data_IF_589478121374
#
_entry.id   IF_589478121374
#
_cell.length_a   1.000
_cell.length_b   1.000
_cell.length_c   1.000
_cell.angle_alpha   90.00
_cell.angle_beta   90.00
_cell.angle_gamma   90.00
#
_symmetry.space_group_name_H-M   'P 1'
#
loop_
_entity.id
_entity.type
_entity.pdbx_description
1 polymer ?
#
# COMPACT_ATOMS: atom_id res chain seq x y z
N UNK A 1 8.97 21.67 5.64
CA UNK A 1 8.80 22.20 4.49
C UNK A 1 8.81 20.58 3.96
N UNK A 2 7.80 20.40 3.53
CA UNK A 2 7.76 18.68 2.83
C UNK A 2 7.56 19.03 0.80
N UNK A 3 7.83 18.17 0.52
CA UNK A 3 7.93 17.62 -1.28
C UNK A 3 6.62 17.05 -1.39
N UNK A 4 5.54 17.43 -1.86
CA UNK A 4 4.51 16.57 -3.17
C UNK A 4 4.47 16.18 -4.32
N UNK A 5 4.49 14.82 -4.39
CA UNK A 5 3.72 14.67 -6.35
C UNK A 5 2.25 14.43 -6.12
N UNK A 6 1.70 15.34 -6.83
CA UNK A 6 0.24 15.78 -7.01
C UNK A 6 -0.32 15.31 -8.34
N UNK A 7 -1.61 14.83 -8.80
CA UNK A 7 -2.40 15.15 -9.75
C UNK A 7 -3.66 15.66 -9.45
N UNK A 8 -3.88 16.17 -10.58
CA UNK A 8 -5.43 17.06 -9.97
C UNK A 8 -6.64 16.93 -10.30
N UNK A 9 -6.87 15.60 -9.79
CA UNK A 9 -8.45 14.85 -10.50
C UNK A 9 -8.24 14.11 -11.49
N UNK A 10 -9.11 13.17 -11.18
CA UNK A 10 -9.00 11.99 -12.50
C UNK A 10 -8.63 12.50 -13.93
N UNK A 11 -7.98 12.08 -14.47
CA UNK A 11 -7.22 12.51 -15.90
C UNK A 11 -6.61 13.65 -15.78
N UNK A 12 -6.56 14.23 -14.47
CA UNK A 12 -5.30 15.79 -14.14
C UNK A 12 -6.34 16.75 -14.76
N UNK A 13 -7.71 16.84 -15.06
CA UNK A 13 -8.70 17.45 -15.39
C UNK A 13 -8.55 19.35 -14.86
N UNK A 14 -8.61 18.95 -13.67
CA UNK A 14 -8.10 20.70 -12.91
C UNK A 14 -6.84 20.80 -12.88
N UNK A 15 -5.63 19.94 -13.80
CA UNK A 15 -4.65 20.73 -13.96
C UNK A 15 -4.17 22.09 -14.63
N UNK A 16 -4.83 22.27 -15.54
CA UNK A 16 -4.72 23.92 -16.71
C UNK A 16 -5.41 24.66 -15.62
N UNK A 17 -6.36 24.80 -14.85
CA UNK A 17 -6.72 25.85 -14.37
C UNK A 17 -6.10 26.00 -12.82
N UNK A 18 -5.31 24.53 -12.45
CA UNK A 18 -4.35 25.10 -11.13
C UNK A 18 -2.94 25.99 -11.97
N UNK A 19 -2.66 25.14 -12.77
CA UNK A 19 -1.10 25.68 -13.51
C UNK A 19 -1.60 27.53 -13.73
N UNK A 20 -2.79 27.85 -14.16
CA UNK A 20 -3.67 29.08 -14.47
C UNK A 20 -3.16 30.10 -13.60
N UNK A 21 -4.17 29.89 -12.22
CA UNK A 21 -4.15 30.23 -11.32
C UNK A 21 -3.12 30.30 -10.22
N UNK A 22 -2.30 29.86 -10.26
CA UNK A 22 -1.07 29.64 -9.63
C UNK A 22 -1.70 28.89 -8.28
N UNK A 23 -2.08 27.23 -8.17
CA UNK A 23 -3.16 27.04 -7.09
C UNK A 23 -2.99 25.47 -7.25
N UNK A 24 -2.40 24.59 -6.18
CA UNK A 24 -2.70 23.07 -5.63
C UNK A 24 -4.83 22.69 -5.68
N UNK A 25 -4.87 21.57 -6.01
CA UNK A 25 -5.88 21.27 -5.69
C UNK A 25 -6.50 20.16 -5.70
N UNK A 26 -7.44 19.56 -4.70
CA UNK A 26 -8.15 18.31 -4.08
C UNK A 26 -10.04 18.66 -4.46
N UNK A 27 -10.54 17.32 -4.35
CA UNK A 27 -11.92 17.08 -4.42
C UNK A 27 -12.52 16.45 -3.38
N UNK A 28 -13.25 16.43 -2.81
CA UNK A 28 -14.43 16.11 -1.93
C UNK A 28 -15.97 15.88 -2.92
N UNK A 29 -16.35 14.70 -3.01
CA UNK A 29 -17.82 14.75 -3.49
C UNK A 29 -18.61 15.79 -2.80
N UNK A 30 -19.60 16.09 -3.41
CA UNK A 30 -20.56 17.30 -2.58
C UNK A 30 -21.76 17.17 -1.07
N UNK A 31 -21.45 15.67 -1.70
CA UNK A 31 -22.65 15.27 -0.23
C UNK A 31 -21.19 15.24 1.15
N UNK A 32 -20.26 15.04 0.59
CA UNK A 32 -19.03 14.65 1.68
C UNK A 32 -18.24 15.69 2.20
N UNK A 33 -18.78 16.78 1.92
CA UNK A 33 -17.77 17.97 1.97
C UNK A 33 -18.25 18.45 3.15
N UNK A 34 -19.90 18.53 4.02
CA UNK A 34 -19.95 19.28 5.13
C UNK A 34 -19.76 18.40 5.88
N UNK A 35 -18.84 17.01 6.03
CA UNK A 35 -18.39 16.45 7.50
C UNK A 35 -17.13 17.09 7.29
N UNK A 36 -16.34 16.91 6.45
CA UNK A 36 -15.23 17.51 6.15
C UNK A 36 -14.74 19.04 6.48
N UNK A 37 -15.35 19.84 6.36
CA UNK A 37 -16.43 21.29 7.33
C UNK A 37 -16.41 21.22 8.45
N UNK A 38 -17.07 20.23 8.99
CA UNK A 38 -17.41 20.13 10.44
C UNK A 38 -15.98 19.59 11.22
N UNK A 39 -15.10 19.07 10.53
CA UNK A 39 -14.11 18.01 11.08
C UNK A 39 -14.58 16.73 11.38
N UNK A 40 -15.75 16.22 10.87
CA UNK A 40 -16.27 15.45 11.60
C UNK A 40 -15.82 14.10 10.81
N UNK A 41 -15.00 13.68 11.15
CA UNK A 41 -14.20 12.22 10.84
C UNK A 41 -15.02 11.22 10.12
N UNK A 42 -15.69 10.49 11.23
CA UNK A 42 -16.52 9.38 11.20
C UNK A 42 -17.49 9.77 10.13
N UNK A 43 -18.35 10.73 10.41
CA UNK A 43 -19.48 11.11 9.57
C UNK A 43 -18.66 11.19 8.12
N UNK A 44 -18.15 11.77 7.95
CA UNK A 44 -16.88 11.73 6.00
C UNK A 44 -16.89 10.57 5.91
N UNK A 45 -16.08 9.37 6.93
CA UNK A 45 -15.78 7.84 6.40
C UNK A 45 -17.02 7.48 6.11
N UNK A 46 -18.18 6.94 7.03
CA UNK A 46 -19.05 6.62 6.73
C UNK A 46 -20.08 6.80 5.80
N UNK A 47 -20.63 8.07 5.53
CA UNK A 47 -20.87 8.88 3.92
C UNK A 47 -20.24 8.63 2.86
N UNK A 48 -18.54 8.05 2.96
CA UNK A 48 -18.28 7.96 1.85
C UNK A 48 -18.06 6.52 1.56
N UNK A 49 -18.27 5.75 2.69
CA UNK A 49 -18.43 4.39 2.24
C UNK A 49 -19.41 3.93 1.83
N UNK A 50 -20.71 4.30 2.15
CA UNK A 50 -22.41 4.07 1.98
C UNK A 50 -22.19 4.80 0.26
N UNK A 51 -21.97 6.07 0.19
CA UNK A 51 -22.35 6.42 -1.20
C UNK A 51 -21.33 6.64 -2.65
N UNK A 52 -20.25 6.17 -2.02
CA UNK A 52 -18.92 6.47 -3.07
C UNK A 52 -18.91 4.81 -3.89
N UNK A 53 -18.33 5.21 -5.12
CA UNK A 53 -17.59 4.04 -5.33
C UNK A 53 -15.99 4.34 -5.94
N UNK A 54 -14.84 3.20 -5.53
CA UNK A 54 -13.90 3.45 -6.13
C UNK A 54 -13.04 4.19 -7.94
N UNK A 55 -12.58 4.11 -8.30
CA UNK A 55 -11.85 4.03 -9.43
C UNK A 55 -11.96 2.66 -10.32
N UNK A 56 -12.30 1.86 -9.58
CA UNK A 56 -12.93 0.29 -9.91
C UNK A 56 -13.83 0.09 -9.85
N UNK A 57 -15.11 0.64 -9.39
CA UNK A 57 -16.27 0.22 -9.27
C UNK A 57 -16.59 -0.27 -8.07
N UNK A 58 -15.66 -0.47 -6.91
CA UNK A 58 -15.88 -1.18 -5.69
C UNK A 58 -16.67 -0.26 -4.96
N UNK A 59 -16.89 -0.79 -2.81
CA UNK A 59 -17.32 0.61 -1.84
C UNK A 59 -15.92 1.10 -1.89
N UNK A 60 -15.46 2.11 -1.19
CA UNK A 60 -14.47 2.30 -0.39
C UNK A 60 -14.24 1.68 0.61
N UNK A 61 -13.17 0.93 1.35
CA UNK A 61 -12.90 0.63 2.67
C UNK A 61 -12.53 2.15 3.51
N UNK A 62 -13.00 1.95 4.90
CA UNK A 62 -12.55 2.53 6.41
C UNK A 62 -11.50 3.20 5.94
N UNK A 63 -10.27 2.38 5.50
CA UNK A 63 -9.13 3.12 5.59
C UNK A 63 -9.03 3.96 4.00
N UNK A 64 -9.50 3.63 3.07
CA UNK A 64 -9.64 4.30 1.48
C UNK A 64 -10.18 6.02 2.07
N UNK A 65 -11.90 5.91 2.75
CA UNK A 65 -12.41 6.67 3.09
C UNK A 65 -11.67 7.88 3.96
N UNK A 66 -10.67 7.40 4.73
CA UNK A 66 -10.14 8.34 6.11
C UNK A 66 -8.73 8.77 5.16
N UNK A 67 -8.23 8.21 4.25
CA UNK A 67 -7.46 8.51 3.19
C UNK A 67 -7.62 10.16 2.61
N UNK A 68 -9.00 10.22 1.93
CA UNK A 68 -9.71 11.07 0.89
C UNK A 68 -9.83 12.49 1.79
N UNK A 69 -10.36 12.11 3.31
CA UNK A 69 -10.36 12.97 4.14
C UNK A 69 -9.22 14.12 4.45
N UNK A 70 -7.53 13.56 4.54
CA UNK A 70 -6.38 14.09 5.36
C UNK A 70 -6.09 14.12 3.61
N UNK A 71 -6.36 13.69 2.38
CA UNK A 71 -6.30 14.40 1.48
C UNK A 71 -6.55 15.82 0.93
N UNK A 72 -7.58 16.60 1.29
CA UNK A 72 -8.36 17.42 1.15
C UNK A 72 -7.59 18.37 2.60
N UNK A 73 -7.89 17.76 3.54
CA UNK A 73 -6.71 18.46 4.73
C UNK A 73 -5.60 19.20 4.76
N UNK A 74 -4.35 17.69 3.61
CA UNK A 74 -3.56 18.35 3.44
C UNK A 74 -3.34 19.43 2.40
N UNK A 75 -4.43 19.71 1.54
CA UNK A 75 -4.14 20.67 0.24
C UNK A 75 -4.60 21.65 0.84
N UNK A 76 -5.80 21.51 1.72
CA UNK A 76 -6.42 22.84 2.48
C UNK A 76 -5.50 23.66 3.73
N UNK A 77 -4.08 23.06 4.06
CA UNK A 77 -3.58 23.62 5.40
C UNK A 77 -2.17 23.42 4.74
N UNK A 78 -1.79 22.81 3.52
CA UNK A 78 -0.05 23.13 3.20
C UNK A 78 0.41 24.38 3.11
N UNK A 79 1.26 24.89 3.40
CA UNK A 79 2.05 26.63 3.75
C UNK A 79 3.49 26.20 3.74
N UNK A 80 4.23 26.97 2.54
CA UNK A 80 5.60 26.87 2.51
C UNK A 80 5.98 25.26 2.54
N UNK A 81 4.94 24.62 1.61
CA UNK A 81 5.47 23.08 0.95
C UNK A 81 5.66 23.23 -0.65
N UNK A 82 6.43 22.51 -0.79
CA UNK A 82 6.94 22.33 -2.43
C UNK A 82 5.93 21.20 -2.66
N UNK A 83 5.30 21.49 -4.16
CA UNK A 83 4.70 20.63 -4.92
C UNK A 83 5.08 20.65 -6.58
N UNK A 84 4.80 19.36 -6.87
CA UNK A 84 5.25 18.79 -8.41
C UNK A 84 4.27 17.90 -8.77
N UNK A 85 4.32 18.17 -10.16
CA UNK A 85 3.68 17.73 -11.05
C UNK A 85 3.89 17.46 -12.19
N UNK A 86 4.02 15.80 -13.06
CA UNK A 86 4.56 15.76 -14.09
C UNK A 86 3.21 16.14 -15.46
N UNK A 87 3.28 16.37 -16.34
CA UNK A 87 2.25 16.84 -17.57
C UNK A 87 3.36 16.54 -19.14
N UNK A 88 2.97 15.23 -19.61
CA UNK A 88 3.97 15.23 -20.44
C UNK A 88 5.18 14.78 -20.33
N UNK A 89 6.29 15.58 -21.17
CA UNK A 89 7.61 16.07 -20.93
C UNK A 89 7.41 16.73 -20.14
N UNK A 90 6.84 17.48 -19.53
CA UNK A 90 7.54 18.27 -18.48
C UNK A 90 7.25 18.10 -17.21
N UNK A 91 8.21 18.59 -15.88
CA UNK A 91 7.97 18.45 -14.61
C UNK A 91 7.75 19.66 -14.28
N UNK A 92 6.31 20.14 -13.63
CA UNK A 92 6.14 21.49 -13.12
C UNK A 92 6.66 21.43 -11.48
N UNK A 93 6.88 22.84 -10.98
CA UNK A 93 6.60 22.64 -9.36
C UNK A 93 6.21 24.06 -9.13
N UNK A 94 6.02 23.83 -7.79
CA UNK A 94 5.31 25.45 -7.33
C UNK A 94 5.47 25.58 -5.69
N UNK A 95 5.50 26.35 -4.94
CA UNK A 95 5.13 26.64 -3.12
C UNK A 95 3.89 26.70 -3.21
N UNK A 96 3.60 26.31 -2.37
CA UNK A 96 2.23 26.61 -1.46
C UNK A 96 2.42 27.53 -0.51
N UNK A 97 1.50 28.86 -0.92
CA UNK A 97 1.31 30.06 0.19
C UNK A 97 0.47 29.57 1.36
N UNK A 98 0.49 31.12 2.32
CA UNK A 98 -0.06 30.36 3.91
C UNK A 98 -1.49 30.95 3.20
N UNK A 99 -2.06 31.57 2.52
CA UNK A 99 -3.10 32.52 1.94
C UNK A 99 -4.46 31.47 2.23
N UNK A 100 -5.39 31.46 2.65
CA UNK A 100 -6.72 30.91 2.75
C UNK A 100 -7.13 29.73 1.67
N UNK A 101 -7.85 28.63 1.72
CA UNK A 101 -8.02 27.87 0.51
C UNK A 101 -9.65 27.98 0.05
N UNK A 102 -10.00 28.54 -1.24
CA UNK A 102 -10.96 28.49 -1.80
C UNK A 102 -11.65 27.72 -2.32
N UNK A 103 -12.76 27.44 -2.61
CA UNK A 103 -13.91 26.19 -2.88
C UNK A 103 -15.04 26.28 -3.58
N UNK A 104 -14.32 25.80 -4.71
CA UNK A 104 -16.01 25.81 -6.06
C UNK A 104 -16.85 24.58 -6.35
N UNK A 105 -17.68 23.99 -5.92
CA UNK A 105 -18.43 23.17 -6.79
C UNK A 105 -18.62 23.08 -8.32
N UNK A 106 -18.04 21.97 -8.51
CA UNK A 106 -18.17 21.85 -10.16
C UNK A 106 -18.38 20.58 -10.87
N UNK A 107 -19.32 19.72 -11.46
CA UNK A 107 -19.31 19.39 -12.45
C UNK A 107 -18.03 18.39 -12.86
N UNK A 108 -17.47 17.45 -12.84
CA UNK A 108 -16.42 16.85 -13.11
C UNK A 108 -16.55 17.00 -14.85
N UNK A 109 -15.48 17.28 -15.41
CA UNK A 109 -16.03 16.97 -17.20
C UNK A 109 -15.02 15.81 -18.00
N UNK A 110 -15.66 14.57 -16.94
CA UNK A 110 -15.14 13.25 -17.76
C UNK A 110 -16.28 12.93 -17.65
N UNK A 111 -16.27 11.59 -18.00
CA UNK A 111 -17.24 10.94 -18.54
C UNK A 111 -18.36 10.22 -16.82
N UNK A 112 -17.63 10.34 -15.87
CA UNK A 112 -18.08 9.70 -14.49
C UNK A 112 -18.67 11.20 -14.10
N UNK A 113 -18.99 12.46 -14.66
CA UNK A 113 -19.63 13.83 -14.41
C UNK A 113 -20.32 13.73 -12.88
N UNK A 114 -19.48 13.87 -12.00
CA UNK A 114 -19.94 13.64 -10.39
C UNK A 114 -19.76 15.63 -9.82
N UNK A 115 -20.72 15.83 -9.27
CA UNK A 115 -20.85 17.33 -8.28
C UNK A 115 -19.34 16.90 -7.41
N UNK A 116 -18.80 17.67 -7.50
CA UNK A 116 -17.24 17.57 -6.44
C UNK A 116 -17.61 19.05 -6.34
N UNK A 117 -17.17 19.39 -4.79
CA UNK A 117 -16.28 20.52 -4.21
C UNK A 117 -14.94 20.72 -4.25
N UNK A 118 -14.13 21.34 -5.11
CA UNK A 118 -12.74 21.42 -5.40
C UNK A 118 -12.04 22.56 -4.39
N UNK A 119 -11.14 22.29 -3.80
CA UNK A 119 -10.31 22.86 -2.61
C UNK A 119 -9.40 23.35 -3.91
N UNK A 120 -9.17 25.15 -4.15
CA UNK A 120 -7.82 25.40 -4.34
C UNK A 120 -7.18 25.83 -3.38
N UNK A 121 -5.99 25.95 -2.94
CA UNK A 121 -5.20 26.31 -2.06
C UNK A 121 -3.67 27.04 -2.80
N UNK A 122 -3.69 28.46 -2.61
CA UNK A 122 -2.69 29.11 -3.62
C UNK A 122 -1.58 28.82 -3.48
N UNK A 123 -0.53 29.29 -4.49
CA UNK A 123 0.55 29.07 -4.98
C UNK A 123 1.24 30.05 -5.10
N UNK A 124 2.64 30.06 -5.48
CA UNK A 124 3.27 30.42 -6.13
C UNK A 124 2.80 30.07 -7.97
N UNK A 125 3.33 31.09 -9.08
CA UNK A 125 3.23 30.78 -9.99
C UNK A 125 3.84 29.27 -11.00
N UNK A 126 3.49 28.39 -10.95
CA UNK A 126 3.72 26.90 -11.71
C UNK A 126 5.18 27.05 -12.07
N UNK A 127 6.45 26.68 -12.15
CA UNK A 127 7.59 26.89 -12.85
C UNK A 127 7.88 25.08 -13.45
N UNK A 128 8.00 25.33 -14.84
CA UNK A 128 8.73 23.83 -15.35
C UNK A 128 10.34 24.42 -15.83
N UNK A 129 11.31 25.33 -14.91
CA UNK A 129 12.44 25.73 -14.72
C UNK A 129 12.78 25.19 -13.27
N UNK A 130 14.19 24.58 -13.25
CA UNK A 130 14.68 24.82 -12.13
C UNK A 130 14.79 26.49 -11.33
N UNK A 131 15.81 26.87 -10.61
CA UNK A 131 15.61 28.53 -9.90
C UNK A 131 16.83 28.61 -10.39
N UNK A 132 17.76 28.26 -11.29
CA UNK A 132 19.01 28.47 -12.03
C UNK A 132 18.30 28.95 -13.66
N UNK A 133 17.37 28.81 -13.83
CA UNK A 133 16.52 28.65 -15.14
C UNK A 133 16.55 27.29 -16.37
N UNK A 134 16.85 26.42 -15.74
CA UNK A 134 17.19 25.13 -16.47
C UNK A 134 16.01 24.24 -16.52
N UNK A 135 15.80 24.31 -18.00
CA UNK A 135 14.11 23.50 -18.13
C UNK A 135 14.55 21.79 -17.57
N UNK A 136 13.36 21.78 -16.71
CA UNK A 136 12.76 20.32 -16.36
C UNK A 136 12.19 19.39 -17.15
N UNK A 137 13.32 18.75 -17.79
CA UNK A 137 12.22 17.63 -19.45
C UNK A 137 12.59 16.70 -18.16
N UNK A 138 11.23 15.47 -18.74
CA UNK A 138 11.00 14.58 -17.95
C UNK A 138 12.07 13.88 -18.36
N UNK A 139 11.97 13.68 -19.57
CA UNK A 139 12.43 12.50 -20.65
C UNK A 139 14.23 12.98 -20.18
N UNK A 140 14.75 13.82 -19.77
CA UNK A 140 15.84 14.37 -19.37
C UNK A 140 16.61 13.80 -18.12
N UNK A 141 15.25 13.78 -17.11
CA UNK A 141 15.80 13.18 -15.78
C UNK A 141 16.16 11.93 -15.72
N UNK A 142 17.05 11.96 -14.73
CA UNK A 142 17.70 10.53 -14.41
C UNK A 142 16.62 9.40 -14.13
N UNK A 143 16.76 7.75 -14.33
CA UNK A 143 15.81 6.90 -14.70
C UNK A 143 14.92 6.95 -13.23
N UNK A 144 15.79 6.87 -11.86
CA UNK A 144 15.57 6.90 -11.05
C UNK A 144 14.69 7.82 -10.27
N UNK A 145 14.83 9.07 -11.10
CA UNK A 145 14.30 10.34 -10.47
C UNK A 145 12.50 9.89 -11.39
N UNK A 146 12.49 9.40 -12.16
CA UNK A 146 10.90 9.32 -12.82
C UNK A 146 10.29 8.02 -11.84
N UNK A 147 11.02 7.27 -11.14
CA UNK A 147 10.39 6.21 -10.45
C UNK A 147 10.05 6.83 -9.43
N UNK A 148 9.92 7.89 -9.05
CA UNK A 148 9.37 9.06 -7.64
C UNK A 148 9.12 10.61 -7.51
N UNK A 149 9.34 11.02 -8.65
CA UNK A 149 8.69 12.58 -9.53
C UNK A 149 7.56 12.24 -9.93
N UNK A 150 6.66 11.31 -10.07
CA UNK A 150 5.40 10.89 -10.89
C UNK A 150 4.40 10.32 -10.03
N UNK A 151 2.90 9.63 -9.94
CA UNK A 151 2.12 9.40 -8.88
C UNK A 151 1.18 9.04 -9.81
N UNK A 152 0.46 7.76 -9.91
CA UNK A 152 -1.02 7.49 -10.00
C UNK A 152 -2.17 8.04 -9.21
N UNK A 153 -1.49 7.97 -8.02
CA UNK A 153 -2.51 8.75 -6.78
C UNK A 153 -2.73 10.13 -7.19
N UNK A 154 -3.75 10.64 -5.99
CA UNK A 154 -3.98 12.21 -6.06
C UNK A 154 -2.96 13.28 -5.65
N UNK A 155 -1.89 12.22 -4.83
CA UNK A 155 -1.24 13.12 -4.04
C UNK A 155 -0.08 11.95 -3.32
N UNK A 156 1.29 12.61 -2.99
CA UNK A 156 2.25 11.68 -1.85
C UNK A 156 2.89 12.67 -1.69
N UNK A 157 3.45 12.11 -0.18
CA UNK A 157 4.03 12.73 0.00
C UNK A 157 5.88 12.33 -0.12
N UNK A 158 6.85 13.04 -0.49
CA UNK A 158 8.34 12.31 -0.75
C UNK A 158 9.27 12.17 0.85
N UNK A 159 9.56 10.56 0.58
CA UNK A 159 10.51 10.74 2.14
C UNK A 159 11.83 11.64 1.94
N UNK A 160 12.42 11.95 3.28
CA UNK A 160 13.49 13.17 3.09
C UNK A 160 14.56 12.77 2.26
N UNK A 161 15.21 11.48 1.38
CA UNK A 161 15.75 10.92 0.63
C UNK A 161 15.66 11.98 -0.61
N UNK A 162 14.02 11.66 -0.98
CA UNK A 162 13.38 12.31 -2.32
C UNK A 162 13.43 13.56 -2.03
N UNK A 163 13.10 13.51 -1.23
CA UNK A 163 12.70 15.21 -1.24
C UNK A 163 14.23 16.27 -1.23
N UNK A 164 15.02 15.90 -0.70
CA UNK A 164 16.18 16.23 -0.38
C UNK A 164 16.64 16.57 -2.00
N UNK A 165 16.76 15.51 -2.92
CA UNK A 165 17.04 15.24 -4.44
C UNK A 165 16.30 16.03 -5.10
N UNK A 166 14.71 16.21 -4.96
CA UNK A 166 13.84 16.43 -5.64
C UNK A 166 13.95 18.50 -5.09
N UNK A 167 14.69 19.47 -4.15
CA UNK A 167 14.94 20.19 -3.98
C UNK A 167 16.18 20.72 -4.64
N UNK A 168 16.91 19.57 -4.64
CA UNK A 168 18.21 19.79 -5.57
C UNK A 168 18.33 20.06 -6.99
N UNK A 169 17.15 19.64 -7.82
CA UNK A 169 16.77 19.19 -8.72
C UNK A 169 16.11 20.52 -9.41
N UNK A 170 15.11 21.15 -8.25
CA UNK A 170 14.72 22.30 -9.05
C UNK A 170 15.70 23.41 -8.36
N UNK A 171 16.69 23.37 -7.54
CA UNK A 171 17.41 24.70 -7.15
C UNK A 171 18.20 24.35 -7.97
N UNK A 172 18.43 23.56 -9.42
CA UNK A 172 19.66 23.95 -10.23
C UNK A 172 20.88 22.37 -9.62
N UNK A 173 20.78 22.26 -8.24
CA UNK A 173 22.62 22.08 -7.75
C UNK A 173 23.35 20.62 -8.67
N UNK A 174 24.15 20.40 -7.99
CA UNK A 174 24.43 19.27 -8.19
C UNK A 174 24.26 18.00 -7.63
N UNK A 175 24.03 17.02 -8.65
CA UNK A 175 23.13 15.75 -8.40
C UNK A 175 24.39 14.70 -8.38
N UNK A 176 25.51 15.10 -8.41
CA UNK A 176 26.17 14.09 -8.90
C UNK A 176 26.70 12.79 -7.90
N UNK A 177 26.65 12.96 -6.53
CA UNK A 177 26.39 12.49 -5.60
C UNK A 177 25.33 11.31 -5.31
N UNK A 178 23.95 11.57 -5.25
CA UNK A 178 22.94 10.68 -5.70
C UNK A 178 23.06 9.92 -6.93
N UNK A 179 23.81 10.11 -8.28
CA UNK A 179 23.78 9.70 -9.27
C UNK A 179 25.00 8.56 -9.30
N UNK A 180 26.07 9.07 -8.54
CA UNK A 180 26.78 7.95 -8.56
C UNK A 180 26.94 7.02 -7.44
N UNK A 181 25.81 7.16 -6.73
CA UNK A 181 24.89 5.90 -5.91
C UNK A 181 24.77 4.35 -6.47
N UNK A 182 25.35 3.23 -5.62
CA UNK A 182 24.79 2.28 -6.31
C UNK A 182 22.85 1.82 -6.84
N UNK A 183 22.70 2.70 -5.92
CA UNK A 183 20.76 2.57 -6.42
C UNK A 183 21.03 3.44 -7.31
N UNK A 184 21.39 4.70 -7.56
CA UNK A 184 21.34 4.97 -8.80
C UNK A 184 21.82 4.76 -9.74
N UNK A 185 23.10 4.28 -9.98
CA UNK A 185 23.97 3.68 -11.12
C UNK A 185 22.98 2.80 -11.83
N UNK A 186 22.62 1.42 -10.46
CA UNK A 186 22.09 0.50 -11.08
C UNK A 186 20.46 0.97 -12.09
N UNK A 187 20.30 1.53 -11.51
CA UNK A 187 18.49 2.12 -12.36
C UNK A 187 19.03 2.50 -13.67
N UNK A 188 20.26 3.14 -13.45
CA UNK A 188 20.40 4.22 -15.05
C UNK A 188 20.83 2.95 -16.11
N UNK A 189 21.79 2.21 -15.17
CA UNK A 189 22.85 0.87 -16.37
C UNK A 189 20.85 0.07 -16.64
N UNK A 190 20.25 -0.57 -15.87
CA UNK A 190 18.88 -0.91 -16.56
C UNK A 190 18.05 -0.20 -17.09
N UNK A 191 17.94 0.92 -17.23
CA UNK A 191 17.05 1.75 -18.43
C UNK A 191 17.76 1.70 -19.95
N UNK A 192 19.20 1.75 -20.11
CA UNK A 192 19.82 2.13 -21.16
C UNK A 192 20.10 0.51 -21.50
N UNK A 193 19.53 -0.83 -21.03
CA UNK A 193 18.99 -1.93 -22.09
C UNK A 193 17.97 -1.83 -22.66
N UNK A 194 16.80 -1.10 -22.37
CA UNK A 194 15.58 -0.78 -23.02
C UNK A 194 14.90 0.53 -23.76
N UNK A 195 15.34 0.71 -24.67
CA UNK A 195 14.72 1.92 -25.53
C UNK A 195 13.80 1.42 -26.58
N UNK A 196 12.28 1.56 -26.27
CA UNK A 196 11.69 1.07 -27.29
C UNK A 196 10.21 2.42 -26.79
N UNK A 197 10.29 3.50 -28.18
CA UNK A 197 9.86 4.64 -27.80
C UNK A 197 8.39 4.06 -27.32
N UNK A 198 7.48 4.98 -27.20
CA UNK A 198 5.94 4.43 -27.06
C UNK A 198 5.69 5.35 -27.83
N UNK A 199 5.16 4.66 -28.90
CA UNK A 199 3.72 5.49 -29.92
C UNK A 199 2.21 5.63 -29.01
N UNK A 200 1.72 6.71 -29.06
CA UNK A 200 0.85 6.45 -28.39
C UNK A 200 -0.42 6.36 -30.16
N UNK A 201 -1.22 5.76 -29.84
CA UNK A 201 -3.13 5.84 -30.44
C UNK A 201 -3.45 4.61 -30.94
N UNK A 202 -4.47 3.40 -30.10
CA UNK A 202 -5.38 4.07 -30.47
C UNK A 202 -6.70 3.27 -29.48
N UNK A 203 -8.27 3.24 -29.80
CA UNK A 203 -9.47 2.85 -28.55
C UNK A 203 -9.03 1.39 -28.27
N UNK A 204 -8.31 0.51 -29.21
CA UNK A 204 -7.93 -0.52 -28.41
C UNK A 204 -7.00 -0.83 -27.42
N UNK A 205 -6.34 0.54 -27.09
CA UNK A 205 -5.59 0.49 -25.91
C UNK A 205 -6.57 0.71 -24.55
N UNK A 206 -7.37 1.52 -25.01
CA UNK A 206 -8.17 1.47 -23.22
C UNK A 206 -8.93 0.38 -23.06
N UNK A 207 -8.81 -0.86 -23.85
CA UNK A 207 -9.69 -1.75 -22.97
C UNK A 207 -8.70 -2.78 -22.74
N UNK A 208 -7.07 -2.74 -23.23
CA UNK A 208 -6.10 -3.18 -22.88
C UNK A 208 -6.01 -2.79 -21.39
N UNK A 209 -5.65 -1.38 -21.26
CA UNK A 209 -5.55 -0.45 -20.11
C UNK A 209 -6.66 -0.94 -18.11
N UNK A 210 -7.90 -1.89 -19.27
CA UNK A 210 -9.02 -2.47 -18.24
C UNK A 210 -7.98 -3.84 -17.31
N UNK A 211 -7.26 -4.60 -18.29
CA UNK A 211 -6.16 -5.33 -18.31
C UNK A 211 -5.22 -5.31 -17.39
N UNK A 212 -4.61 -4.22 -17.86
CA UNK A 212 -3.17 -3.36 -17.20
C UNK A 212 -3.45 -3.49 -15.72
N UNK A 213 -3.98 -2.80 -15.22
CA UNK A 213 -4.76 -3.04 -13.95
C UNK A 213 -4.44 -4.15 -12.36
N UNK A 214 -5.20 -5.40 -13.39
CA UNK A 214 -5.24 -6.29 -13.02
C UNK A 214 -3.82 -6.95 -13.11
N UNK A 215 -2.89 -6.36 -14.51
CA UNK A 215 -1.55 -6.97 -14.70
C UNK A 215 -0.42 -6.30 -13.95
N UNK A 216 -0.92 -4.74 -13.22
CA UNK A 216 0.11 -4.27 -12.53
C UNK A 216 0.23 -4.48 -11.25
N UNK A 217 -0.93 -5.03 -10.50
CA UNK A 217 -0.63 -5.94 -9.53
C UNK A 217 -0.28 -7.13 -9.22
N UNK A 218 -0.59 -8.03 -10.61
CA UNK A 218 0.22 -9.18 -10.99
C UNK A 218 1.65 -9.11 -10.84
N UNK A 219 2.01 -8.09 -11.94
CA UNK A 219 3.16 -8.13 -12.30
C UNK A 219 3.64 -7.24 -11.47
N UNK A 220 3.79 -6.35 -10.23
CA UNK A 220 4.19 -5.92 -9.36
C UNK A 220 4.32 -6.83 -7.96
N UNK A 221 3.59 -7.77 -8.08
CA UNK A 221 3.62 -9.19 -7.28
C UNK A 221 4.37 -10.00 -7.92
N UNK A 222 4.47 -10.55 -9.02
CA UNK A 222 5.12 -10.92 -9.52
C UNK A 222 6.58 -10.50 -9.54
N UNK A 223 7.13 -9.68 -9.99
CA UNK A 223 8.69 -8.74 -9.81
C UNK A 223 8.81 -9.26 -8.18
N UNK A 224 7.95 -8.69 -7.28
CA UNK A 224 8.62 -9.27 -5.88
C UNK A 224 8.21 -10.51 -5.51
N UNK A 225 8.12 -11.49 -6.27
CA UNK A 225 8.27 -13.01 -6.05
C UNK A 225 9.17 -13.39 -6.58
N UNK A 226 9.82 -13.02 -8.06
CA UNK A 226 10.81 -13.49 -8.66
C UNK A 226 11.95 -12.79 -7.79
N UNK A 227 11.76 -11.29 -7.23
CA UNK A 227 12.84 -10.62 -6.68
C UNK A 227 13.10 -12.03 -5.42
N UNK A 228 12.11 -11.85 -5.14
CA UNK A 228 12.35 -12.30 -3.47
C UNK A 228 12.98 -14.27 -4.05
N UNK A 229 12.66 -14.52 -5.02
CA UNK A 229 12.85 -15.73 -5.43
C UNK A 229 14.51 -16.08 -6.02
N UNK A 230 14.71 -14.78 -6.61
CA UNK A 230 16.26 -14.58 -6.83
C UNK A 230 16.97 -14.65 -5.80
N UNK A 231 16.85 -13.95 -4.56
CA UNK A 231 17.24 -13.63 -3.38
C UNK A 231 17.69 -14.87 -2.37
N UNK A 232 16.60 -15.47 -2.78
CA UNK A 232 16.65 -17.08 -1.89
C UNK A 232 17.13 -17.45 -2.64
N UNK A 233 16.83 -18.04 -3.74
CA UNK A 233 18.05 -18.86 -4.51
C UNK A 233 19.56 -18.47 -4.74
N UNK A 234 20.10 -17.22 -4.34
CA UNK A 234 21.46 -16.56 -4.79
C UNK A 234 21.79 -17.04 -3.50
N UNK A 235 20.92 -17.36 -2.26
CA UNK A 235 21.65 -17.58 -0.41
C UNK A 235 21.15 -18.95 -0.19
N UNK A 236 20.75 -19.47 -1.01
CA UNK A 236 20.48 -20.80 -0.91
C UNK A 236 21.91 -21.84 -1.90
N UNK A 237 22.79 -21.83 -1.61
CA UNK A 237 23.99 -22.22 -2.05
C UNK A 237 24.22 -23.55 -1.63
N UNK A 238 23.17 -24.32 -1.17
CA UNK A 238 23.50 -25.79 -0.40
C UNK A 238 24.25 -25.75 1.08
N UNK A 239 24.62 -24.47 2.11
CA UNK A 239 25.27 -24.54 2.57
C UNK A 239 24.19 -24.98 3.99
N UNK A 240 24.91 -25.69 4.96
CA UNK A 240 24.72 -26.36 6.13
C UNK A 240 24.57 -25.42 6.88
N UNK A 241 23.54 -24.79 7.40
CA UNK A 241 23.13 -23.39 8.58
C UNK A 241 23.13 -24.42 9.88
N UNK A 242 23.77 -24.02 11.10
CA UNK A 242 23.84 -24.50 12.15
C UNK A 242 22.37 -23.92 12.39
N UNK A 243 21.07 -24.15 13.03
CA UNK A 243 20.52 -23.49 14.14
C UNK A 243 20.42 -23.92 15.59
N UNK A 244 20.27 -23.18 16.37
CA UNK A 244 20.12 -23.03 17.59
C UNK A 244 18.61 -23.29 17.69
N UNK A 245 18.61 -24.99 18.08
CA UNK A 245 17.06 -25.44 18.76
C UNK A 245 16.42 -25.02 19.63
N UNK A 246 15.56 -24.38 19.78
CA UNK A 246 14.83 -23.81 21.29
C UNK A 246 14.48 -25.01 21.95
N UNK A 247 14.92 -24.59 23.35
CA UNK A 247 14.28 -25.34 24.66
C UNK A 247 13.09 -25.53 24.33
N UNK A 248 12.72 -26.64 24.34
CA UNK A 248 11.25 -26.76 24.58
C UNK A 248 10.74 -27.88 25.79
N UNK A 249 11.17 -27.03 26.85
CA UNK A 249 10.49 -27.99 28.30
C UNK A 249 9.07 -28.47 28.25
N UNK A 250 8.72 -29.57 28.85
CA UNK A 250 7.69 -29.82 29.22
C UNK A 250 7.36 -29.80 30.68
N UNK A 251 6.65 -28.50 30.91
CA UNK A 251 6.39 -27.84 31.99
C UNK A 251 5.13 -29.02 33.10
N UNK A 252 4.73 -29.86 32.50
CA UNK A 252 4.18 -30.60 33.52
C UNK A 252 4.25 -31.89 34.50
N UNK A 253 3.89 -32.20 35.51
CA UNK A 253 4.27 -33.24 37.00
C UNK A 253 4.65 -34.74 35.79
N UNK A 254 4.00 -34.93 34.80
CA UNK A 254 3.73 -36.15 34.33
C UNK A 254 3.18 -36.14 33.47
N UNK A 255 3.34 -37.25 32.47
CA UNK A 255 2.84 -37.17 31.32
C UNK A 255 1.61 -37.52 30.95
N UNK A 256 1.05 -37.85 32.44
CA UNK A 256 -0.54 -38.28 32.64
C UNK A 256 -1.41 -37.09 32.94
N UNK A 257 -0.46 -35.99 33.44
CA UNK A 257 -1.39 -34.24 33.89
C UNK A 257 -1.46 -33.76 32.94
N UNK A 258 -0.04 -33.97 31.63
CA UNK A 258 -0.41 -33.49 30.49
C UNK A 258 -1.48 -33.83 29.60
N UNK A 259 -1.86 -35.69 29.88
CA UNK A 259 -2.73 -36.18 29.05
C UNK A 259 -4.06 -35.62 29.91
N UNK A 260 -4.17 -35.37 30.76
CA UNK A 260 -5.48 -34.90 31.55
C UNK A 260 -5.91 -33.69 30.74
N UNK A 261 -4.62 -32.66 31.22
CA UNK A 261 -5.23 -31.23 30.58
C UNK A 261 -5.58 -31.13 28.86
N UNK A 262 -4.98 -31.92 28.09
CA UNK A 262 -5.66 -32.33 26.50
C UNK A 262 -7.01 -32.59 26.75
N UNK A 263 -7.53 -33.20 27.59
CA UNK A 263 -8.77 -34.02 27.43
C UNK A 263 -9.57 -32.81 28.10
N UNK A 264 -9.32 -31.92 29.45
CA UNK A 264 -10.22 -30.72 29.14
C UNK A 264 -10.21 -29.73 28.37
N UNK A 265 -8.74 -29.56 26.95
CA UNK A 265 -8.94 -28.98 26.46
C UNK A 265 -9.85 -29.03 25.22
N UNK A 266 -9.94 -30.51 24.45
CA UNK A 266 -10.19 -31.33 23.76
C UNK A 266 -12.17 -30.45 24.22
N UNK A 267 -12.63 -30.91 25.19
CA UNK A 267 -14.10 -30.77 25.67
C UNK A 267 -14.11 -29.32 25.77
N UNK A 268 -13.25 -28.37 26.51
CA UNK A 268 -13.75 -26.77 26.31
C UNK A 268 -13.58 -26.17 24.88
N UNK A 269 -13.08 -27.14 24.35
CA UNK A 269 -13.12 -26.55 22.43
C UNK A 269 -14.11 -27.10 21.71
N UNK A 270 -15.14 -28.06 22.58
CA UNK A 270 -16.29 -28.73 21.86
C UNK A 270 -15.35 -29.98 20.41
N UNK A 271 -14.34 -30.52 20.91
CA UNK A 271 -13.43 -31.46 20.26
C UNK A 271 -13.49 -30.74 18.56
N UNK A 272 -13.73 -28.98 18.62
CA UNK A 272 -13.61 -28.49 17.19
C UNK A 272 -11.58 -27.94 17.46
N UNK A 273 -10.49 -27.62 16.17
CA UNK A 273 -9.74 -26.77 16.20
C UNK A 273 -9.75 -25.77 16.57
N UNK A 274 -8.91 -25.31 17.23
CA UNK A 274 -9.06 -23.74 17.96
C UNK A 274 -8.83 -22.80 17.31
N UNK A 275 -7.86 -22.86 16.01
CA UNK A 275 -7.53 -22.26 14.25
C UNK A 275 -8.18 -21.51 13.71
N UNK A 276 -9.26 -23.30 13.39
CA UNK A 276 -9.95 -22.82 12.25
C UNK A 276 -11.66 -23.26 12.51
N UNK A 277 -12.28 -23.85 13.75
CA UNK A 277 -13.27 -24.46 13.97
C UNK A 277 -13.49 -25.58 13.20
N UNK A 278 -12.83 -26.66 12.60
CA UNK A 278 -13.04 -27.76 11.96
C UNK A 278 -13.11 -28.60 13.16
N UNK A 279 -14.24 -29.54 12.54
CA UNK A 279 -13.80 -30.70 13.90
C UNK A 279 -12.93 -31.71 13.72
N UNK A 280 -12.24 -31.64 14.83
CA UNK A 280 -11.23 -32.66 14.72
C UNK A 280 -11.38 -34.40 14.02
N UNK A 281 -10.23 -34.69 13.70
CA UNK A 281 -10.36 -36.09 13.39
C UNK A 281 -9.27 -36.88 14.67
N UNK A 282 -10.01 -37.57 15.31
CA UNK A 282 -9.86 -38.43 16.50
C UNK A 282 -9.19 -40.10 15.71
N UNK A 283 -9.71 -40.90 14.62
CA UNK A 283 -9.13 -41.57 14.32
C UNK A 283 -7.97 -41.73 13.16
N UNK A 284 -7.35 -42.02 14.12
CA UNK A 284 -5.50 -42.23 13.35
C UNK A 284 -4.95 -43.66 12.58
N UNK A 285 -6.78 -44.07 12.57
CA UNK A 285 -6.57 -45.61 11.62
C UNK A 285 -7.31 -45.62 10.01
N UNK A 286 -8.35 -44.27 10.49
CA UNK A 286 -8.60 -44.29 9.10
C UNK A 286 -9.09 -43.27 8.50
N UNK A 287 -8.72 -42.07 9.25
CA UNK A 287 -8.99 -40.85 8.82
C UNK A 287 -8.02 -40.13 7.98
N UNK A 288 -8.06 -39.14 7.62
CA UNK A 288 -7.68 -38.33 7.05
C UNK A 288 -6.18 -37.52 8.02
N UNK A 289 -5.14 -37.97 7.51
CA UNK A 289 -4.00 -37.82 8.23
C UNK A 289 -3.58 -35.95 8.91
N UNK A 290 -4.10 -35.51 7.50
CA UNK A 290 -4.21 -33.87 7.68
C UNK A 290 -4.93 -33.40 8.48
N UNK A 291 -5.90 -34.13 9.18
CA UNK A 291 -7.21 -33.36 10.29
C UNK A 291 -6.75 -34.07 11.88
N UNK A 292 -6.11 -34.93 11.57
CA UNK A 292 -5.97 -35.56 12.87
C UNK A 292 -5.38 -34.29 13.99
N UNK A 293 -6.24 -34.48 15.50
CA UNK A 293 -5.75 -33.99 16.59
C UNK A 293 -4.89 -33.54 16.71
N UNK A 294 -3.75 -32.56 16.90
CA UNK A 294 -2.52 -32.20 16.87
C UNK A 294 -2.09 -31.21 18.38
N UNK A 295 -1.47 -31.08 19.04
CA UNK A 295 -1.20 -30.02 20.07
C UNK A 295 -0.07 -29.08 19.72
N UNK A 296 -0.77 -27.58 19.94
CA UNK A 296 0.02 -26.38 19.29
C UNK A 296 0.26 -25.65 20.50
N UNK A 297 1.14 -24.79 20.51
CA UNK A 297 1.40 -23.73 21.65
C UNK A 297 1.43 -22.56 20.38
N UNK A 298 0.95 -21.91 21.85
CA UNK A 298 -0.11 -20.59 21.16
C UNK A 298 0.99 -19.80 20.87
N UNK A 299 1.75 -19.22 21.86
CA UNK A 299 3.21 -18.96 22.22
C UNK A 299 4.32 -19.97 21.46
N UNK A 300 4.41 -19.98 20.09
CA UNK A 300 5.88 -20.96 19.92
C UNK A 300 7.11 -20.51 20.55
N UNK A 301 7.36 -19.64 20.87
CA UNK A 301 8.54 -19.47 21.78
C UNK A 301 8.55 -20.06 23.44
N UNK A 302 7.62 -20.16 23.56
CA UNK A 302 7.17 -20.86 25.00
C UNK A 302 7.46 -21.61 25.30
N UNK A 303 7.18 -22.80 26.58
CA UNK A 303 6.79 -24.51 26.73
C UNK A 303 5.72 -25.01 26.19
N UNK A 304 5.80 -26.16 26.51
CA UNK A 304 4.50 -26.99 26.82
C UNK A 304 4.17 -26.62 28.49
N UNK A 305 3.58 -25.89 28.52
CA UNK A 305 2.35 -25.25 29.79
C UNK A 305 0.99 -24.99 29.81
N UNK A 306 0.08 -25.03 30.73
CA UNK A 306 -0.70 -24.75 31.03
C UNK A 306 -0.75 -23.22 30.56
N UNK A 307 -1.88 -23.13 29.57
CA UNK A 307 -2.55 -21.86 29.21
C UNK A 307 -1.69 -21.48 28.01
N UNK A 308 -0.12 -22.04 27.52
CA UNK A 308 -0.16 -21.74 26.41
C UNK A 308 -0.02 -22.68 25.30
N UNK A 309 -1.12 -24.31 25.38
CA UNK A 309 -1.86 -24.66 24.25
C UNK A 309 -3.33 -24.87 24.25
N UNK A 310 -3.10 -25.24 23.18
CA UNK A 310 -4.30 -25.52 22.49
C UNK A 310 -4.84 -26.74 21.77
N UNK A 311 -5.55 -27.33 20.91
CA UNK A 311 -5.57 -28.18 20.29
C UNK A 311 -6.36 -27.89 18.68
N UNK A 312 -5.70 -28.83 17.60
CA UNK A 312 -5.65 -28.16 16.63
C UNK A 312 -5.92 -29.23 15.33
N UNK A 313 -5.86 -29.05 14.50
CA UNK A 313 -5.79 -30.24 13.25
C UNK A 313 -4.62 -30.19 12.97
N UNK A 314 -3.85 -31.33 12.40
CA UNK A 314 -2.67 -31.58 12.20
C UNK A 314 -2.21 -30.11 11.12
N UNK A 315 -2.86 -30.12 10.14
CA UNK A 315 -2.38 -29.54 8.61
C UNK A 315 -2.56 -27.82 9.22
N UNK A 316 -3.17 -27.18 10.44
CA UNK A 316 -2.90 -25.78 10.73
C UNK A 316 -2.00 -25.66 11.93
N UNK A 317 -1.83 -26.83 12.50
CA UNK A 317 -0.39 -26.66 13.24
C UNK A 317 0.69 -26.28 12.36
N UNK A 318 0.52 -27.29 11.58
CA UNK A 318 1.86 -27.24 10.14
C UNK A 318 2.04 -26.19 9.89
N UNK A 319 0.84 -25.50 9.24
CA UNK A 319 0.62 -24.10 8.70
C UNK A 319 1.04 -23.07 9.67
N UNK A 320 0.76 -23.14 10.41
CA UNK A 320 0.99 -22.05 11.63
C UNK A 320 2.47 -22.28 12.03
N UNK A 321 2.87 -23.17 12.39
CA UNK A 321 4.68 -23.28 12.62
C UNK A 321 5.11 -22.47 13.72
N UNK A 322 5.93 -21.30 13.21
CA UNK A 322 6.39 -20.87 14.01
C UNK A 322 5.63 -19.32 14.32
N UNK A 323 4.46 -19.12 13.24
CA UNK A 323 4.28 -17.94 13.17
C UNK A 323 3.45 -17.38 14.65
N UNK A 324 2.92 -15.87 14.18
CA UNK A 324 2.09 -15.63 15.51
C UNK A 324 0.59 -15.76 15.03
N UNK A 325 0.56 -16.56 16.59
CA UNK A 325 -0.94 -16.85 16.57
C UNK A 325 -2.32 -15.76 15.98
N UNK A 326 -2.14 -14.71 16.70
CA UNK A 326 -3.28 -13.70 15.94
C UNK A 326 -3.35 -13.39 14.39
N UNK A 327 -1.99 -13.66 13.69
CA UNK A 327 -2.23 -13.32 12.61
C UNK A 327 -2.55 -14.32 11.95
N UNK A 328 -2.13 -15.17 12.28
CA UNK A 328 -2.57 -17.06 12.24
C UNK A 328 -4.31 -16.60 11.70
N UNK A 329 -4.80 -16.73 12.70
CA UNK A 329 -6.15 -16.94 13.20
C UNK A 329 -6.93 -15.70 11.81
N UNK A 330 -6.48 -14.48 12.05
CA UNK A 330 -6.96 -13.38 11.26
C UNK A 330 -6.59 -13.55 9.42
N UNK A 331 -5.86 -14.83 9.02
CA UNK A 331 -5.46 -15.35 7.64
C UNK A 331 -6.95 -16.18 7.61
N UNK A 332 -7.02 -17.30 8.53
CA UNK A 332 -7.52 -18.58 8.23
C UNK A 332 -9.44 -17.83 8.24
N UNK A 333 -9.46 -16.58 8.97
CA UNK A 333 -10.96 -15.87 8.85
C UNK A 333 -11.13 -15.65 7.26
N UNK A 334 -9.84 -15.12 6.66
CA UNK A 334 -10.23 -14.53 5.33
C UNK A 334 -10.16 -15.73 4.40
N UNK A 335 -9.71 -16.81 4.64
CA UNK A 335 -9.71 -18.24 3.88
C UNK A 335 -11.26 -18.54 4.33
N UNK A 336 -12.25 -18.39 5.16
CA UNK A 336 -13.29 -18.99 5.63
C UNK A 336 -14.19 -17.88 4.89
N UNK A 337 -14.19 -16.73 4.64
CA UNK A 337 -14.99 -15.49 4.11
C UNK A 337 -14.78 -15.85 3.02
N UNK A 338 -13.72 -16.08 2.06
CA UNK A 338 -13.90 -16.33 0.73
C UNK A 338 -14.10 -17.81 0.42
N UNK A 339 -14.31 -18.64 1.46
CA UNK A 339 -15.29 -20.01 0.97
C UNK A 339 -16.94 -19.73 0.88
N UNK A 340 -17.25 -18.74 1.50
CA UNK A 340 -19.09 -18.77 1.66
C UNK A 340 -19.52 -17.75 0.58
N UNK A 341 -18.49 -17.05 -0.14
CA UNK A 341 -19.01 -16.03 -1.29
C UNK A 341 -19.06 -17.17 -2.78
#
# INVERSE_FOLDING_TARGET
MKVYIANFGRQNYEWPVCRERGTVATMNALDAQRYWQANDREGYVSSRMANDTTATGKKPTKATASRWFNLMTTVAETSGDVWVHKDGDELWWTTSKNDAPSFESKKEPIARGREVVICHKPCEPWSNQSKKGIPLKWNELHPKAKDFLSTEATLQSLSPSYRDYTLALIGGDDLSGWHSSPLWSKRNESAKKGYAPIKYGSQADKIAYQRASEIFDAAGAAERMAHTAVNTANSANGQKVERVLKKKDLRFASAVALQDYIKELMEAQEYCCELTGLTLELDEANGDSAMFASLDRIDSSGHYEPGNLQVVCRFANFWKGASDDVEFRRLIEVLQASARM
#
